data_IF_683236948017
#
_entry.id   IF_683236948017
#
_cell.length_a   1.000
_cell.length_b   1.000
_cell.length_c   1.000
_cell.angle_alpha   90.00
_cell.angle_beta   90.00
_cell.angle_gamma   90.00
#
_symmetry.space_group_name_H-M   'P 1'
#
loop_
_entity.id
_entity.type
_entity.pdbx_description
1 polymer ?
#
# COMPACT_ATOMS: atom_id res chain seq x y z
N UNK A 1 -12.15 34.91 1.13
CA UNK A 1 -11.08 34.60 1.63
C UNK A 1 -11.52 33.50 2.55
N UNK A 2 -10.94 32.00 1.86
CA UNK A 2 -10.80 31.14 2.91
C UNK A 2 -9.14 30.69 2.05
N UNK A 3 -8.10 30.55 2.81
CA UNK A 3 -6.84 30.86 2.91
C UNK A 3 -6.69 29.19 2.64
N UNK A 4 -5.86 28.89 1.15
CA UNK A 4 -5.40 27.12 1.40
C UNK A 4 -4.70 27.49 2.36
N UNK A 5 -4.82 26.52 2.89
CA UNK A 5 -3.62 25.87 4.13
C UNK A 5 -1.60 25.41 3.11
N UNK A 6 -1.01 25.84 4.19
CA UNK A 6 0.55 25.60 3.75
C UNK A 6 0.91 24.42 3.18
N UNK A 7 0.48 23.48 3.80
CA UNK A 7 0.33 22.25 3.83
C UNK A 7 0.52 21.44 2.64
N UNK A 8 -0.40 22.06 1.70
CA UNK A 8 -0.99 21.11 0.45
C UNK A 8 0.19 21.09 -0.47
N UNK A 9 1.38 22.16 -0.68
CA UNK A 9 2.29 22.95 -1.56
C UNK A 9 3.56 21.81 -1.63
N UNK A 10 3.94 20.94 -0.28
CA UNK A 10 4.87 19.84 -0.33
C UNK A 10 4.55 18.71 -0.89
N UNK A 11 3.42 18.35 -1.55
CA UNK A 11 3.48 17.10 -1.63
C UNK A 11 3.37 16.83 -3.49
N UNK A 12 4.58 17.54 -4.07
CA UNK A 12 4.77 17.07 -5.35
C UNK A 12 5.81 16.12 -5.01
N UNK A 13 6.02 14.91 -5.45
CA UNK A 13 7.04 13.91 -5.21
C UNK A 13 8.10 14.39 -5.86
N UNK A 14 9.82 14.19 -5.52
CA UNK A 14 10.69 14.54 -6.28
C UNK A 14 10.61 13.80 -7.58
N UNK A 15 11.32 14.24 -8.33
CA UNK A 15 11.25 14.01 -9.70
C UNK A 15 12.76 12.58 -9.71
N UNK A 16 12.14 11.27 -10.15
CA UNK A 16 13.16 10.50 -9.83
C UNK A 16 14.26 10.53 -10.52
N UNK A 17 15.55 10.89 -9.83
CA UNK A 17 16.85 11.39 -10.39
C UNK A 17 17.24 9.39 -10.59
N UNK A 18 17.40 8.89 -12.17
CA UNK A 18 17.59 7.88 -12.53
C UNK A 18 18.94 7.14 -11.91
N UNK A 19 18.80 5.79 -10.88
CA UNK A 19 19.56 4.80 -11.43
C UNK A 19 18.67 3.58 -10.00
N UNK A 20 17.04 3.58 -10.29
CA UNK A 20 16.74 2.61 -9.03
C UNK A 20 16.57 1.13 -9.79
N UNK A 21 17.35 0.02 -9.00
CA UNK A 21 16.99 -1.37 -9.64
C UNK A 21 15.91 -1.62 -9.73
N UNK A 22 15.55 -2.41 -10.91
CA UNK A 22 14.14 -2.95 -11.87
C UNK A 22 13.57 -3.77 -11.28
N UNK A 23 12.41 -3.63 -10.97
CA UNK A 23 11.53 -4.55 -10.80
C UNK A 23 10.09 -4.17 -11.04
N UNK A 24 10.02 -5.08 -12.52
CA UNK A 24 8.36 -5.02 -12.78
C UNK A 24 7.55 -5.72 -12.20
N UNK A 25 6.76 -4.58 -11.22
CA UNK A 25 5.34 -5.36 -10.67
C UNK A 25 4.20 -5.41 -11.74
N UNK A 26 4.32 -6.66 -12.66
CA UNK A 26 3.38 -6.63 -13.44
C UNK A 26 1.99 -7.45 -12.75
N UNK A 27 0.59 -6.66 -13.32
CA UNK A 27 -0.43 -7.71 -12.89
C UNK A 27 -0.42 -8.89 -13.97
N UNK A 28 -0.01 -9.87 -12.94
CA UNK A 28 0.11 -11.86 -13.68
C UNK A 28 1.76 -12.25 -12.94
N UNK A 29 0.92 -13.03 -12.19
CA UNK A 29 1.90 -13.62 -11.25
C UNK A 29 3.16 -14.70 -11.97
N UNK A 30 4.38 -14.39 -11.66
CA UNK A 30 5.66 -15.13 -11.99
C UNK A 30 6.41 -14.60 -12.90
N UNK A 31 7.78 -14.31 -12.86
CA UNK A 31 8.22 -13.54 -13.59
C UNK A 31 8.99 -13.76 -15.27
N UNK A 32 7.87 -15.06 -15.24
CA UNK A 32 8.18 -16.11 -16.95
C UNK A 32 7.19 -15.18 -17.69
N UNK A 33 7.19 -14.15 -18.27
CA UNK A 33 6.63 -14.06 -19.52
C UNK A 33 7.78 -14.83 -20.73
N UNK A 34 6.62 -15.29 -21.43
CA UNK A 34 7.55 -15.80 -22.97
C UNK A 34 7.66 -14.54 -23.65
N UNK A 35 8.69 -15.26 -24.47
CA UNK A 35 9.71 -14.04 -25.62
C UNK A 35 8.99 -13.43 -26.23
N UNK A 36 7.79 -13.82 -26.87
CA UNK A 36 6.73 -14.04 -27.86
C UNK A 36 5.87 -12.78 -27.17
N UNK A 37 5.84 -12.06 -26.06
CA UNK A 37 4.87 -10.99 -25.67
C UNK A 37 6.02 -9.78 -25.02
N UNK A 38 5.20 -8.77 -25.94
CA UNK A 38 5.59 -7.52 -26.03
C UNK A 38 5.22 -7.07 -25.02
N UNK A 39 6.29 -6.92 -22.99
CA UNK A 39 5.92 -6.35 -22.13
C UNK A 39 6.58 -4.67 -21.75
N UNK A 40 5.97 -4.19 -22.13
CA UNK A 40 6.33 -2.47 -21.44
C UNK A 40 6.04 -2.16 -20.23
N UNK A 41 7.05 -1.57 -19.64
CA UNK A 41 6.63 -1.32 -18.11
C UNK A 41 5.83 0.12 -18.36
N UNK A 42 4.76 0.27 -17.64
CA UNK A 42 3.51 0.70 -16.92
C UNK A 42 3.75 1.97 -15.96
N UNK A 43 4.25 1.24 -15.33
CA UNK A 43 5.44 2.48 -14.22
C UNK A 43 5.40 2.25 -12.95
N UNK A 44 5.82 2.63 -11.81
CA UNK A 44 5.76 1.92 -10.28
C UNK A 44 4.53 2.13 -9.59
N UNK A 45 4.42 1.49 -9.07
CA UNK A 45 3.14 1.39 -8.12
C UNK A 45 3.41 1.61 -6.86
N UNK A 46 2.68 2.55 -5.86
CA UNK A 46 2.95 3.09 -4.83
C UNK A 46 1.99 2.29 -3.95
N UNK A 47 2.43 1.37 -2.95
CA UNK A 47 1.13 1.02 -1.62
C UNK A 47 1.33 1.68 -0.95
N UNK A 48 -0.17 1.99 0.12
CA UNK A 48 -0.11 2.80 1.17
C UNK A 48 -0.92 2.10 2.16
N UNK A 49 -0.33 2.41 3.42
CA UNK A 49 -1.14 1.48 4.40
C UNK A 49 -2.24 2.75 4.86
N UNK A 50 -3.25 1.65 5.04
CA UNK A 50 -4.26 1.99 5.10
C UNK A 50 -5.22 1.31 6.19
N UNK A 51 -5.78 2.44 7.41
CA UNK A 51 -6.93 2.22 8.13
C UNK A 51 -8.24 3.00 7.92
N UNK A 52 -9.37 2.77 8.56
CA UNK A 52 -10.55 3.56 8.83
C UNK A 52 -10.15 4.67 9.79
N UNK A 53 -10.23 5.38 10.07
CA UNK A 53 -10.61 6.45 11.51
C UNK A 53 -11.23 5.94 12.31
N UNK A 54 -12.51 5.06 12.43
CA UNK A 54 -13.26 4.61 13.24
C UNK A 54 -12.13 3.45 14.15
N UNK A 55 -11.15 2.74 12.85
CA UNK A 55 -10.28 1.93 13.68
C UNK A 55 -9.38 2.47 14.22
N UNK A 56 -8.82 3.41 13.74
CA UNK A 56 -7.53 4.07 14.47
C UNK A 56 -7.94 4.62 15.65
N UNK A 57 -9.27 5.69 16.04
CA UNK A 57 -9.61 5.99 17.13
C UNK A 57 -9.42 4.74 18.58
N UNK A 58 -9.62 3.02 18.15
CA UNK A 58 -10.00 2.49 18.97
C UNK A 58 -8.69 2.22 19.35
N UNK A 59 -7.80 1.72 18.37
CA UNK A 59 -6.78 0.95 18.84
C UNK A 59 -5.20 1.75 18.12
N UNK A 60 -5.41 2.62 18.26
CA UNK A 60 -4.32 4.12 18.30
C UNK A 60 -3.70 4.04 16.46
N UNK A 61 -3.15 5.10 16.25
CA UNK A 61 -1.91 4.79 15.20
C UNK A 61 -1.07 4.83 14.98
N UNK A 62 -0.54 3.67 14.37
CA UNK A 62 0.95 3.09 13.83
C UNK A 62 1.57 4.17 13.70
N UNK A 63 3.00 4.35 13.99
CA UNK A 63 3.77 5.18 13.95
C UNK A 63 4.97 4.95 13.65
N UNK A 64 5.35 3.42 13.60
CA UNK A 64 6.19 2.77 13.84
C UNK A 64 6.10 1.07 12.56
N UNK A 65 6.98 0.76 11.76
CA UNK A 65 6.55 -0.44 11.36
C UNK A 65 6.11 -1.72 12.14
N UNK A 66 7.06 -1.87 13.34
CA UNK A 66 6.97 -2.58 14.46
C UNK A 66 5.92 -2.58 14.94
N UNK A 67 5.34 -1.15 15.21
CA UNK A 67 3.86 -1.42 15.79
C UNK A 67 2.52 -1.50 15.00
N UNK A 68 2.72 -2.54 13.41
CA UNK A 68 2.05 -3.55 13.18
C UNK A 68 1.96 -4.37 13.78
N UNK A 69 2.62 -4.73 14.34
CA UNK A 69 3.08 -6.18 15.22
C UNK A 69 1.48 -6.58 16.26
N UNK A 70 1.03 -5.05 16.16
CA UNK A 70 0.00 -5.06 17.55
C UNK A 70 -1.57 -4.77 16.90
N UNK A 71 -1.01 -4.61 15.61
CA UNK A 71 -2.55 -4.00 14.99
C UNK A 71 -3.24 -5.33 14.05
N UNK A 72 -4.33 -5.67 13.68
CA UNK A 72 -5.33 -6.45 13.02
C UNK A 72 -4.52 -5.92 11.62
N UNK A 73 -3.84 -6.98 11.19
CA UNK A 73 -3.37 -6.32 9.61
C UNK A 73 -4.51 -7.70 8.68
N UNK A 74 -4.70 -6.89 7.98
CA UNK A 74 -5.47 -7.74 6.51
C UNK A 74 -4.38 -7.76 5.30
N UNK A 75 -4.45 -9.09 4.47
CA UNK A 75 -3.73 -9.27 3.55
C UNK A 75 -4.09 -9.81 2.28
N UNK A 76 -3.63 -9.50 0.69
CA UNK A 76 -3.80 -9.65 0.10
C UNK A 76 -3.47 -11.16 -0.57
N UNK A 77 -4.77 -12.01 -0.75
CA UNK A 77 -4.57 -13.72 -1.15
C UNK A 77 -4.54 -13.61 -2.43
N UNK A 78 -3.37 -14.33 -2.86
CA UNK A 78 -3.32 -14.96 -4.31
C UNK A 78 -3.87 -16.35 -4.78
N UNK A 79 -4.25 -16.05 -5.96
CA UNK A 79 -5.08 -17.62 -6.46
C UNK A 79 -5.13 -18.58 -6.22
N UNK A 80 -2.69 -18.56 -5.87
CA UNK A 80 -2.08 -19.64 -5.75
C UNK A 80 -2.02 -20.46 -4.15
N UNK A 81 -2.94 -19.91 -3.08
CA UNK A 81 -3.19 -19.80 -2.04
C UNK A 81 -1.78 -18.79 -1.27
N UNK A 82 -0.82 -18.31 -1.73
CA UNK A 82 -0.18 -17.55 -1.47
C UNK A 82 -0.43 -15.96 -0.82
N UNK A 83 0.10 -15.68 0.60
CA UNK A 83 -0.23 -14.24 0.64
C UNK A 83 0.95 -13.35 0.45
N UNK A 84 0.38 -11.83 -0.39
CA UNK A 84 1.26 -11.11 -0.64
C UNK A 84 2.06 -10.42 0.62
N UNK A 85 3.26 -10.58 0.47
CA UNK A 85 4.19 -9.41 1.49
C UNK A 85 3.96 -8.41 1.20
N UNK A 86 4.05 -7.47 2.50
CA UNK A 86 4.11 -5.79 2.13
C UNK A 86 5.25 -5.25 2.04
N UNK A 87 5.56 -4.31 1.16
CA UNK A 87 6.45 -3.57 0.71
C UNK A 87 6.56 -2.63 2.27
N UNK A 88 7.39 -2.17 2.82
CA UNK A 88 8.23 -1.48 3.76
C UNK A 88 9.56 -0.82 2.83
N UNK A 89 9.58 0.56 3.88
CA UNK A 89 10.87 1.24 3.14
C UNK A 89 12.21 0.05 3.84
N UNK A 90 13.28 0.13 2.89
CA UNK A 90 14.75 -0.72 2.83
C UNK A 90 15.40 0.58 3.83
N UNK A 91 16.77 0.11 4.29
CA UNK A 91 17.84 0.59 4.90
C UNK A 91 17.93 1.98 4.06
N UNK A 92 18.46 1.53 2.72
CA UNK A 92 18.56 2.79 2.52
C UNK A 92 17.73 3.41 1.42
N UNK A 93 17.89 4.66 1.22
CA UNK A 93 16.67 5.72 0.42
C UNK A 93 16.35 4.72 -0.85
N UNK A 94 15.28 4.85 -1.12
CA UNK A 94 14.93 3.86 -2.37
C UNK A 94 14.74 2.68 -2.33
N UNK A 95 15.22 1.72 -1.61
CA UNK A 95 15.06 0.53 -1.20
C UNK A 95 13.88 -0.17 -0.76
N UNK A 96 13.54 -1.15 -1.04
CA UNK A 96 11.92 -1.93 -0.79
C UNK A 96 12.41 -2.89 -0.29
N UNK A 97 11.92 -3.38 1.21
CA UNK A 97 11.80 -4.62 1.73
C UNK A 97 10.46 -5.11 1.64
N UNK A 98 10.53 -6.00 1.20
CA UNK A 98 9.23 -7.33 1.37
C UNK A 98 9.25 -8.06 2.69
N UNK A 99 8.33 -8.02 3.62
CA UNK A 99 7.67 -8.84 4.44
C UNK A 99 6.20 -9.34 4.53
N UNK A 100 6.45 -10.62 4.83
CA UNK A 100 5.50 -11.32 5.10
C UNK A 100 4.73 -11.40 6.80
N UNK A 101 3.34 -11.11 6.28
CA UNK A 101 2.71 -10.40 7.45
C UNK A 101 1.79 -11.24 8.35
N UNK A 102 1.69 -11.07 9.50
CA UNK A 102 0.52 -12.01 10.39
C UNK A 102 -0.48 -11.56 10.31
N UNK A 103 -1.11 -12.05 9.58
CA UNK A 103 -2.38 -11.66 8.42
C UNK A 103 -3.94 -12.59 9.52
N UNK A 104 -4.76 -11.62 10.14
CA UNK A 104 -5.40 -12.18 10.52
C UNK A 104 -6.76 -12.28 9.65
N UNK A 105 -6.53 -11.71 8.16
CA UNK A 105 -7.42 -11.88 7.46
C UNK A 105 -6.92 -11.64 6.26
N UNK A 106 -7.19 -12.64 5.21
CA UNK A 106 -6.40 -12.59 3.87
C UNK A 106 -7.89 -12.27 3.02
N UNK A 107 -7.69 -11.37 2.00
CA UNK A 107 -8.54 -10.99 0.90
C UNK A 107 -8.17 -11.59 -0.76
N UNK A 108 -9.21 -12.63 -1.49
CA UNK A 108 -8.19 -12.51 -2.64
C UNK A 108 -8.55 -11.35 -3.39
N UNK A 109 -9.10 -10.36 -3.24
CA UNK A 109 -9.35 -9.39 -4.20
C UNK A 109 -9.22 -7.73 -3.53
N UNK A 110 -9.01 -6.94 -4.61
CA UNK A 110 -8.37 -5.48 -3.95
C UNK A 110 -9.88 -4.57 -3.52
N UNK A 111 -11.07 -5.26 -3.77
CA UNK A 111 -12.36 -4.50 -3.60
C UNK A 111 -12.40 -4.79 -2.08
N UNK A 112 -12.66 -6.06 -2.22
CA UNK A 112 -12.68 -6.42 -0.54
C UNK A 112 -11.76 -5.76 0.46
N UNK A 113 -10.53 -5.72 -0.26
CA UNK A 113 -9.56 -4.96 0.85
C UNK A 113 -10.00 -3.98 1.57
N UNK A 114 -10.44 -2.76 0.80
CA UNK A 114 -10.84 -1.66 0.39
C UNK A 114 -12.01 -1.65 1.50
N UNK A 115 -13.44 -2.74 1.48
CA UNK A 115 -14.37 -2.89 2.14
C UNK A 115 -13.96 -3.20 3.29
N UNK A 116 -13.33 -3.76 3.62
CA UNK A 116 -12.93 -4.59 4.43
C UNK A 116 -11.98 -3.03 5.72
N UNK A 117 -10.90 -2.40 4.99
CA UNK A 117 -10.48 -1.37 6.09
C UNK A 117 -11.44 -0.27 6.11
N UNK A 118 -12.33 -0.29 5.24
CA UNK A 118 -13.53 1.34 5.55
C UNK A 118 -14.73 0.53 6.65
N UNK A 119 -15.11 -0.88 6.66
CA UNK A 119 -15.36 -1.60 7.98
C UNK A 119 -15.27 -1.55 9.04
N UNK A 120 -13.67 -1.39 8.84
CA UNK A 120 -12.82 -1.11 10.30
C UNK A 120 -12.30 -2.29 10.87
N UNK A 121 -12.02 -3.17 9.94
CA UNK A 121 -11.10 -4.83 10.31
C UNK A 121 -9.86 -5.17 10.73
N UNK A 122 -9.23 -3.71 10.36
CA UNK A 122 -7.62 -3.81 10.58
C UNK A 122 -7.21 -3.03 9.40
N UNK A 123 -5.73 -2.71 9.01
CA UNK A 123 -4.86 -2.11 8.49
C UNK A 123 -4.85 -3.19 7.20
N UNK A 124 -4.36 -2.17 6.07
CA UNK A 124 -4.04 -2.92 4.73
C UNK A 124 -3.29 -2.44 4.02
N UNK A 125 -2.48 -3.11 3.06
CA UNK A 125 -1.67 -2.29 2.23
C UNK A 125 -2.15 -2.13 1.13
N UNK A 126 -2.58 -1.23 0.46
CA UNK A 126 -3.02 -0.91 -0.87
C UNK A 126 -2.19 0.07 -2.03
N UNK A 127 -2.68 -0.36 -3.15
CA UNK A 127 -2.14 0.35 -4.46
C UNK A 127 -3.34 1.80 -4.14
N UNK A 128 -2.39 2.98 -4.33
CA UNK A 128 -2.53 4.36 -4.55
C UNK A 128 -3.78 4.51 -5.21
N UNK A 129 -3.97 4.01 -6.08
CA UNK A 129 -5.21 4.15 -7.79
C UNK A 129 -6.21 3.50 -7.21
N UNK A 130 -6.05 2.70 -6.31
CA UNK A 130 -7.32 1.96 -6.16
C UNK A 130 -8.43 2.50 -4.95
N UNK A 131 -7.80 3.57 -4.29
CA UNK A 131 -8.18 4.11 -3.28
C UNK A 131 -8.04 5.63 -2.84
N UNK A 132 -7.68 6.20 -4.28
CA UNK A 132 -8.05 7.64 -4.82
C UNK A 132 -8.88 8.04 -4.36
N UNK A 133 -9.89 8.16 -4.20
CA UNK A 133 -11.20 8.31 -3.63
C UNK A 133 -11.59 8.39 -2.52
N UNK A 134 -11.25 7.58 -1.94
CA UNK A 134 -11.21 7.40 -0.27
C UNK A 134 -10.31 7.95 0.20
N UNK A 135 -8.78 8.23 -0.16
CA UNK A 135 -8.28 9.24 0.37
C UNK A 135 -8.49 10.78 -0.20
N UNK A 136 -9.01 11.33 -1.38
CA UNK A 136 -9.95 12.38 -1.10
C UNK A 136 -11.00 12.43 -0.53
N UNK A 137 -12.12 11.43 -0.43
CA UNK A 137 -12.87 11.91 0.90
C UNK A 137 -13.19 12.07 2.05
N UNK A 138 -11.40 12.22 2.61
CA UNK A 138 -10.93 11.57 3.83
C UNK A 138 -11.49 10.61 4.63
N UNK A 139 -11.93 9.80 3.77
CA UNK A 139 -12.83 8.29 4.79
C UNK A 139 -11.31 7.52 5.46
N UNK A 140 -10.22 7.52 5.26
CA UNK A 140 -9.06 6.55 5.09
C UNK A 140 -8.27 7.50 6.03
N UNK A 141 -7.18 7.60 6.54
CA UNK A 141 -6.15 7.78 7.47
C UNK A 141 -4.33 7.18 6.71
N UNK A 142 -3.58 7.64 5.98
CA UNK A 142 -2.23 7.08 5.73
C UNK A 142 -1.50 7.03 6.97
N UNK A 143 -1.17 5.63 7.00
CA UNK A 143 -0.28 5.50 8.04
C UNK A 143 0.90 6.21 7.92
N UNK A 144 1.80 6.80 8.50
CA UNK A 144 3.30 7.40 8.05
C UNK A 144 3.92 5.89 8.43
N UNK A 145 5.15 5.65 7.38
CA UNK A 145 6.21 4.32 7.89
C UNK A 145 7.11 5.42 6.86
#
# INVERSE_FOLDING_TARGET
MFDLDPVARELAPPRPQNSAKRYSDGIGGSDVWPATLEHRYLGSEWHIFCASPAYLSKHGTPVTDRDLEHHQCIAYGWADGTVSPWSFSGKHPGEIERRAIAAKFVVGDGEGLVIAVSAGCGIAQLPSWLIKRQLEEGHWLKCKH
#
